data_IF_350813322279
#
_entry.id   IF_350813322279
#
_cell.length_a   1.000
_cell.length_b   1.000
_cell.length_c   1.000
_cell.angle_alpha   90.00
_cell.angle_beta   90.00
_cell.angle_gamma   90.00
#
_symmetry.space_group_name_H-M   'P 1'
#
loop_
_entity.id
_entity.type
_entity.pdbx_description
1 polymer ?
#
# COMPACT_ATOMS: atom_id res chain seq x y z
N UNK A 1 20.02 13.68 -1.99
CA UNK A 1 21.02 12.84 -1.81
C UNK A 1 20.87 11.19 -1.78
N UNK A 2 20.96 11.23 -3.31
CA UNK A 2 20.18 9.53 -3.63
C UNK A 2 20.58 8.44 -3.13
N UNK A 3 19.74 8.02 -2.25
CA UNK A 3 20.34 6.43 -1.28
C UNK A 3 19.41 5.44 -2.53
N UNK A 4 18.16 5.69 -3.54
CA UNK A 4 18.09 4.61 -4.10
C UNK A 4 19.05 4.06 -5.37
N UNK A 5 20.20 4.41 -5.15
CA UNK A 5 21.16 3.18 -6.13
C UNK A 5 21.81 2.15 -5.48
N UNK A 6 22.17 2.22 -4.33
CA UNK A 6 23.25 1.13 -3.82
C UNK A 6 22.29 -0.19 -3.78
N UNK A 7 22.67 -1.34 -4.68
CA UNK A 7 22.66 -2.04 -4.81
C UNK A 7 23.36 -3.63 -3.48
N UNK A 8 22.77 -4.10 -2.73
CA UNK A 8 23.66 -4.98 -1.65
C UNK A 8 23.61 -6.33 -2.06
N UNK A 9 24.41 -7.33 -2.58
CA UNK A 9 24.54 -8.47 -2.88
C UNK A 9 24.04 -9.35 -1.60
N UNK A 10 22.64 -10.12 -1.22
CA UNK A 10 22.52 -10.88 -0.14
C UNK A 10 22.40 -12.05 -0.34
N UNK A 11 22.82 -13.38 -0.19
CA UNK A 11 22.59 -14.73 -0.30
C UNK A 11 21.36 -14.96 0.75
N UNK A 12 20.67 -15.83 -0.05
CA UNK A 12 19.33 -16.48 1.02
C UNK A 12 19.42 -17.83 0.43
N UNK A 13 18.61 -18.88 1.38
CA UNK A 13 18.69 -20.18 0.72
C UNK A 13 16.62 -19.84 0.30
N UNK A 14 16.79 -20.55 -0.75
CA UNK A 14 15.25 -20.84 -0.84
C UNK A 14 14.66 -22.62 -1.78
N UNK A 15 13.81 -22.93 -1.36
CA UNK A 15 13.63 -23.96 -1.97
C UNK A 15 13.77 -24.87 -3.26
N UNK A 16 14.90 -25.68 -3.14
CA UNK A 16 15.29 -25.71 -4.89
C UNK A 16 14.24 -26.26 -5.74
N UNK A 17 12.76 -26.51 -5.83
CA UNK A 17 11.82 -26.44 -6.71
C UNK A 17 11.32 -24.83 -6.74
N UNK A 18 11.31 -23.92 -6.01
CA UNK A 18 11.49 -22.99 -6.39
C UNK A 18 12.20 -22.24 -7.14
N UNK A 19 13.89 -22.35 -7.48
CA UNK A 19 14.49 -22.02 -7.90
C UNK A 19 14.67 -22.76 -8.82
N UNK A 20 14.29 -23.98 -9.47
CA UNK A 20 14.24 -24.67 -10.73
C UNK A 20 12.80 -23.53 -11.51
N UNK A 21 11.73 -23.55 -10.96
CA UNK A 21 10.95 -22.45 -11.47
C UNK A 21 10.86 -21.17 -11.79
N UNK A 22 12.04 -20.90 -11.07
CA UNK A 22 12.91 -19.45 -11.26
C UNK A 22 13.73 -19.29 -12.53
N UNK A 23 14.43 -20.24 -12.43
CA UNK A 23 14.67 -20.69 -14.00
C UNK A 23 14.56 -21.00 -14.78
N UNK A 24 13.15 -21.68 -15.23
CA UNK A 24 12.82 -22.19 -16.14
C UNK A 24 11.73 -20.54 -16.34
N UNK A 25 11.26 -19.92 -15.83
CA UNK A 25 10.68 -18.74 -15.72
C UNK A 25 11.53 -17.28 -16.68
N UNK A 26 12.75 -17.77 -16.09
CA UNK A 26 13.81 -16.79 -17.03
C UNK A 26 14.42 -17.49 -18.40
N UNK A 27 14.30 -18.81 -18.84
CA UNK A 27 14.66 -19.22 -19.56
C UNK A 27 13.46 -18.91 -21.03
N UNK A 28 12.45 -18.97 -20.04
CA UNK A 28 11.19 -18.65 -21.08
C UNK A 28 10.86 -17.42 -21.60
N UNK A 29 11.60 -16.66 -21.00
CA UNK A 29 12.03 -14.89 -21.30
C UNK A 29 11.05 -13.94 -20.73
N UNK A 30 9.48 -14.71 -19.67
CA UNK A 30 8.70 -14.31 -19.05
C UNK A 30 9.02 -13.41 -18.19
N UNK A 31 10.74 -13.84 -17.63
CA UNK A 31 11.07 -13.01 -16.30
C UNK A 31 12.56 -12.57 -17.06
N UNK A 32 12.90 -11.36 -16.62
CA UNK A 32 14.11 -11.03 -16.51
C UNK A 32 15.69 -11.83 -16.16
N UNK A 33 15.13 -12.38 -14.43
CA UNK A 33 15.79 -13.27 -14.40
C UNK A 33 15.63 -13.37 -12.75
N UNK A 34 16.31 -14.75 -12.47
CA UNK A 34 15.97 -14.81 -10.67
C UNK A 34 16.25 -13.77 -9.99
N UNK A 35 17.27 -13.56 -10.01
CA UNK A 35 17.30 -11.79 -9.05
C UNK A 35 16.22 -10.88 -9.07
N UNK A 36 15.44 -10.77 -10.47
CA UNK A 36 15.08 -9.47 -10.68
C UNK A 36 13.75 -10.25 -9.66
N UNK A 37 13.02 -11.22 -10.39
CA UNK A 37 11.78 -11.83 -9.28
C UNK A 37 11.93 -11.92 -7.97
N UNK A 38 13.32 -11.87 -7.29
CA UNK A 38 13.23 -11.93 -5.68
C UNK A 38 13.49 -10.43 -5.77
N UNK A 39 13.96 -9.68 -6.31
CA UNK A 39 13.70 -8.48 -5.92
C UNK A 39 12.40 -7.85 -5.66
N UNK A 40 11.36 -8.14 -6.81
CA UNK A 40 10.25 -7.57 -6.90
C UNK A 40 9.37 -7.76 -6.04
N UNK A 41 9.65 -9.49 -5.74
CA UNK A 41 8.57 -10.18 -4.82
C UNK A 41 8.87 -9.45 -3.39
N UNK A 42 10.23 -9.20 -3.12
CA UNK A 42 10.78 -8.53 -1.62
C UNK A 42 10.06 -7.30 -1.51
N UNK A 43 10.09 -6.17 -2.40
CA UNK A 43 9.66 -4.80 -2.98
C UNK A 43 7.78 -5.07 -2.86
N UNK A 44 7.49 -6.00 -3.06
CA UNK A 44 5.82 -6.06 -3.19
C UNK A 44 5.63 -6.48 -1.68
N UNK A 45 6.20 -7.16 -0.90
CA UNK A 45 6.25 -7.82 0.24
C UNK A 45 6.76 -6.57 1.59
N UNK A 46 7.45 -5.70 0.84
CA UNK A 46 7.79 -4.80 1.99
C UNK A 46 6.60 -3.56 2.10
N UNK A 47 6.26 -3.25 1.03
CA UNK A 47 4.81 -2.38 0.49
C UNK A 47 3.68 -3.00 0.90
N UNK A 48 3.67 -4.21 1.03
CA UNK A 48 2.34 -5.09 1.76
C UNK A 48 2.16 -4.57 3.34
N UNK A 49 3.46 -4.63 4.03
CA UNK A 49 3.77 -4.43 5.60
C UNK A 49 3.46 -3.42 5.81
N UNK A 50 3.92 -2.03 5.20
CA UNK A 50 3.30 -0.86 5.10
C UNK A 50 2.48 -0.22 4.90
N UNK A 51 1.57 -0.84 3.92
CA UNK A 51 0.35 -0.42 3.87
C UNK A 51 -0.57 -0.97 4.93
N UNK A 52 -0.13 -1.97 5.59
CA UNK A 52 -0.46 -2.74 7.12
C UNK A 52 -0.56 -1.80 8.31
N UNK A 53 0.45 -1.28 8.29
CA UNK A 53 1.15 -0.68 9.47
C UNK A 53 0.63 0.95 9.06
N UNK A 54 0.16 1.45 7.92
CA UNK A 54 -0.66 2.87 7.40
C UNK A 54 -2.09 2.82 7.75
N UNK A 55 -2.75 1.05 7.59
CA UNK A 55 -3.78 1.18 8.29
C UNK A 55 -3.89 1.00 9.14
N UNK A 56 -3.27 0.22 10.42
CA UNK A 56 -3.75 0.70 11.34
C UNK A 56 -3.49 1.71 12.00
N UNK A 57 -2.52 2.36 11.76
CA UNK A 57 -2.00 4.01 12.60
C UNK A 57 -3.64 4.88 11.92
N UNK A 58 -4.23 4.48 10.59
CA UNK A 58 -5.14 5.43 10.47
C UNK A 58 -6.55 4.50 10.79
N UNK A 59 -6.89 3.92 11.38
CA UNK A 59 -7.73 2.90 12.31
C UNK A 59 -6.98 3.68 13.56
N UNK A 60 -6.50 3.54 14.09
CA UNK A 60 -5.86 4.30 15.73
C UNK A 60 -6.41 5.60 15.91
N UNK A 61 -6.02 6.27 14.84
CA UNK A 61 -5.94 8.10 14.56
C UNK A 61 -7.73 8.34 14.51
N UNK A 62 -8.49 7.39 13.54
CA UNK A 62 -9.90 7.44 13.47
C UNK A 62 -10.68 7.14 14.45
N UNK A 63 -9.97 6.26 15.49
CA UNK A 63 -10.81 6.38 16.78
C UNK A 63 -10.58 7.60 18.09
N UNK A 64 -9.61 8.38 17.76
CA UNK A 64 -9.17 9.22 18.47
C UNK A 64 -10.58 10.34 18.96
N UNK A 65 -10.68 10.29 20.34
CA UNK A 65 -12.01 11.05 20.55
C UNK A 65 -11.97 12.40 20.16
N UNK A 66 -11.42 13.26 20.48
CA UNK A 66 -11.03 14.07 20.05
C UNK A 66 -11.07 14.60 18.22
N UNK A 67 -10.46 13.84 18.07
CA UNK A 67 -10.23 13.70 16.68
C UNK A 67 -12.27 13.67 16.22
N UNK A 68 -12.94 12.57 16.69
CA UNK A 68 -14.01 12.72 16.41
C UNK A 68 -15.07 13.34 17.18
N UNK A 69 -14.82 14.11 17.68
CA UNK A 69 -15.28 15.36 18.52
C UNK A 69 -14.98 16.49 17.29
N UNK A 70 -13.92 17.04 16.84
CA UNK A 70 -13.26 17.85 15.59
C UNK A 70 -14.37 17.36 14.14
N UNK A 71 -14.41 16.35 13.99
CA UNK A 71 -15.12 16.11 12.90
C UNK A 71 -16.82 16.17 13.01
N UNK A 72 -17.52 15.57 14.61
CA UNK A 72 -18.63 15.89 14.67
C UNK A 72 -18.96 17.81 14.87
N UNK A 73 -18.16 18.47 15.14
CA UNK A 73 -18.24 19.55 15.28
C UNK A 73 -18.34 20.22 13.55
N UNK A 74 -17.75 20.19 12.61
CA UNK A 74 -17.47 20.46 11.32
C UNK A 74 -18.91 19.98 10.61
N UNK A 75 -18.83 18.69 11.04
CA UNK A 75 -20.42 17.69 10.41
C UNK A 75 -21.75 18.91 10.84
N UNK A 76 -21.53 19.35 11.76
CA UNK A 76 -22.63 20.11 12.17
C UNK A 76 -22.75 21.55 11.69
N UNK A 77 -21.53 22.39 11.53
CA UNK A 77 -21.41 23.44 10.85
C UNK A 77 -21.96 23.98 9.83
N UNK A 78 -21.41 22.38 8.93
CA UNK A 78 -21.55 22.64 7.46
C UNK A 78 -22.86 21.67 7.04
N UNK A 79 -23.74 20.97 7.96
CA UNK A 79 -25.16 20.65 8.02
C UNK A 79 -26.01 21.40 7.18
N UNK A 80 -26.05 22.74 6.63
CA UNK A 80 -27.15 23.71 6.06
C UNK A 80 -26.64 23.99 4.97
N UNK A 81 -25.52 23.79 4.71
CA UNK A 81 -24.92 23.88 3.19
C UNK A 81 -24.79 22.55 2.05
N UNK A 82 -24.79 21.43 3.00
CA UNK A 82 -25.05 19.66 2.88
C UNK A 82 -26.68 20.02 2.52
N UNK A 83 -27.34 20.22 3.05
CA UNK A 83 -28.80 20.49 3.15
C UNK A 83 -29.64 20.97 1.32
N UNK A 84 -28.56 22.07 1.43
CA UNK A 84 -29.08 22.86 0.58
C UNK A 84 -28.17 22.70 -0.41
N UNK A 85 -27.28 22.22 -0.53
CA UNK A 85 -26.57 21.47 -2.19
C UNK A 85 -27.65 20.31 -2.61
N UNK A 86 -28.01 18.75 -1.27
CA UNK A 86 -28.63 17.79 -1.59
C UNK A 86 -30.31 18.49 -2.43
N UNK A 87 -30.64 19.95 -1.62
CA UNK A 87 -32.32 20.17 -2.91
C UNK A 87 -31.85 20.65 -3.95
N UNK A 88 -30.59 21.06 -4.26
CA UNK A 88 -30.05 21.48 -5.73
C UNK A 88 -29.62 20.78 -6.51
N UNK A 89 -29.04 19.38 -6.34
CA UNK A 89 -28.71 18.14 -6.86
C UNK A 89 -30.00 17.67 -7.52
N UNK A 90 -29.83 17.55 -8.68
CA UNK A 90 -31.35 16.63 -9.53
C UNK A 90 -30.74 15.36 -9.40
N UNK A 91 -31.62 14.69 -8.82
CA UNK A 91 -31.65 12.82 -8.80
C UNK A 91 -31.48 12.14 -10.73
N UNK A 92 -30.47 11.44 -10.63
CA UNK A 92 -30.24 11.11 -11.59
C UNK A 92 -30.98 9.40 -11.92
#
# INVERSE_FOLDING_TARGET
>A
MDEHGKLTKVTVALPSTMVEQLRTLAASGRVHSASFVVREAVAQYLAGLEREDFREAMAQAGADPDFLKDVAAIEEDYRQCDAETARMMPEW
#
